data_IF_298841973571
#
_entry.id   IF_298841973571
#
_cell.length_a   1.000
_cell.length_b   1.000
_cell.length_c   1.000
_cell.angle_alpha   90.00
_cell.angle_beta   90.00
_cell.angle_gamma   90.00
#
_symmetry.space_group_name_H-M   'P 1'
#
loop_
_entity.id
_entity.type
_entity.pdbx_description
1 polymer ?
#
# COMPACT_ATOMS: atom_id res chain seq x y z
N UNK A 1 -9.46 21.60 -38.17
CA UNK A 1 -8.71 20.74 -37.75
C UNK A 1 -7.96 21.09 -36.76
N UNK A 2 -8.21 21.71 -35.58
CA UNK A 2 -7.27 22.08 -34.63
C UNK A 2 -6.83 21.05 -33.28
N UNK A 3 -5.29 20.90 -33.10
CA UNK A 3 -5.32 19.64 -32.47
C UNK A 3 -5.21 20.53 -31.14
N UNK A 4 -6.40 20.01 -29.74
CA UNK A 4 -6.18 20.93 -28.83
C UNK A 4 -4.91 20.19 -28.22
N UNK A 5 -4.35 21.18 -26.83
CA UNK A 5 -3.07 21.22 -26.16
C UNK A 5 -3.03 19.83 -25.26
N UNK A 6 -2.67 19.03 -25.15
CA UNK A 6 -1.97 17.52 -24.74
C UNK A 6 -1.39 18.28 -23.05
N UNK A 7 -2.52 17.91 -22.27
CA UNK A 7 -1.58 18.54 -21.10
C UNK A 7 -0.60 17.88 -20.83
N UNK A 8 0.81 18.63 -20.53
CA UNK A 8 1.43 18.63 -19.93
C UNK A 8 1.56 17.61 -18.72
N UNK A 9 1.40 16.92 -18.35
CA UNK A 9 1.42 16.54 -16.94
C UNK A 9 3.38 16.41 -16.17
N UNK A 10 2.97 17.43 -15.80
CA UNK A 10 4.12 17.84 -14.59
C UNK A 10 4.33 16.95 -14.20
N UNK A 11 5.47 16.05 -14.86
CA UNK A 11 6.16 14.56 -14.16
C UNK A 11 6.80 15.20 -12.73
N UNK A 12 6.68 15.45 -11.33
CA UNK A 12 7.09 15.49 -10.39
C UNK A 12 8.23 14.12 -10.45
N UNK A 13 9.41 14.61 -9.64
CA UNK A 13 10.51 13.71 -9.53
C UNK A 13 9.85 12.76 -8.50
N UNK A 14 9.78 11.36 -8.57
CA UNK A 14 9.83 10.69 -7.31
C UNK A 14 10.65 10.64 -6.25
N UNK A 15 9.98 10.82 -5.16
CA UNK A 15 10.91 10.72 -3.76
C UNK A 15 10.98 9.63 -2.70
N UNK A 16 12.12 9.12 -2.93
CA UNK A 16 12.69 7.94 -2.31
C UNK A 16 13.12 7.97 -0.92
N UNK A 17 12.12 7.91 0.25
CA UNK A 17 12.42 7.86 1.60
C UNK A 17 13.57 6.58 1.61
N UNK A 18 14.57 6.25 2.14
CA UNK A 18 15.64 5.25 2.52
C UNK A 18 15.93 5.62 4.33
N UNK A 19 15.33 4.46 5.13
CA UNK A 19 15.56 4.29 6.58
C UNK A 19 16.33 2.98 6.71
N UNK A 20 17.76 3.64 6.93
CA UNK A 20 18.62 2.17 6.70
C UNK A 20 19.48 3.10 7.53
N UNK A 21 20.02 2.41 9.29
CA UNK A 21 21.52 3.09 10.16
C UNK A 21 23.05 2.32 9.48
N UNK A 22 22.70 1.47 8.45
CA UNK A 22 24.24 1.43 7.90
C UNK A 22 24.56 2.55 6.89
N UNK A 23 25.37 3.34 7.58
CA UNK A 23 25.62 4.69 6.87
C UNK A 23 26.34 4.26 4.75
N UNK A 24 27.45 3.36 5.28
CA UNK A 24 27.84 2.77 3.64
C UNK A 24 26.84 2.43 2.77
N UNK A 25 26.08 1.05 2.83
CA UNK A 25 24.76 0.68 2.78
C UNK A 25 23.60 1.76 1.90
N UNK A 26 23.20 2.61 3.17
CA UNK A 26 22.36 3.92 2.70
C UNK A 26 23.13 4.83 1.96
N UNK A 27 23.89 5.07 2.03
CA UNK A 27 24.74 5.83 0.69
C UNK A 27 25.28 5.33 -0.61
N UNK A 28 25.37 4.31 -0.48
CA UNK A 28 25.61 3.75 -2.14
C UNK A 28 23.86 3.42 -2.52
N UNK A 29 22.92 3.24 -1.89
CA UNK A 29 21.77 2.99 -2.37
C UNK A 29 21.04 4.46 -2.79
N UNK A 30 21.63 5.67 -1.88
CA UNK A 30 21.05 6.61 -2.35
C UNK A 30 21.47 7.14 -3.53
N UNK A 31 22.89 7.25 -3.73
CA UNK A 31 23.70 7.53 -5.16
C UNK A 31 23.03 6.71 -5.96
N UNK A 32 22.79 5.49 -6.11
CA UNK A 32 21.99 4.85 -7.24
C UNK A 32 21.28 5.62 -7.42
N UNK A 33 20.15 5.61 -6.76
CA UNK A 33 18.85 6.00 -6.69
C UNK A 33 18.80 7.07 -7.83
N UNK A 34 19.34 8.01 -7.31
CA UNK A 34 19.73 9.76 -7.42
C UNK A 34 20.00 9.71 -9.25
N UNK A 35 21.42 8.58 -9.44
CA UNK A 35 22.09 8.40 -10.37
C UNK A 35 20.44 7.84 -11.77
N UNK A 36 19.53 7.20 -10.77
CA UNK A 36 18.32 6.63 -11.77
C UNK A 36 17.21 7.33 -12.02
N UNK A 37 17.01 9.03 -11.56
CA UNK A 37 16.28 9.79 -11.66
C UNK A 37 15.17 10.18 -10.58
N UNK A 38 16.03 9.39 -9.36
CA UNK A 38 14.58 9.61 -8.21
C UNK A 38 15.82 11.34 -7.06
N UNK A 39 14.16 11.42 -6.48
CA UNK A 39 14.73 12.28 -5.59
C UNK A 39 15.23 11.32 -4.02
N UNK A 40 15.60 11.67 -3.42
CA UNK A 40 16.64 10.75 -2.52
C UNK A 40 16.25 11.65 -1.21
N UNK A 41 15.77 11.06 0.12
CA UNK A 41 15.76 11.29 1.31
C UNK A 41 16.15 10.23 1.83
N UNK A 42 17.11 10.52 3.15
CA UNK A 42 17.85 9.20 3.66
C UNK A 42 17.88 9.78 5.63
N UNK A 43 17.35 8.58 6.14
CA UNK A 43 17.23 8.95 7.15
C UNK A 43 18.23 7.61 8.13
N UNK A 44 18.63 7.61 9.83
CA UNK A 44 19.08 6.43 10.37
C UNK A 44 18.61 5.53 11.40
N UNK A 45 17.29 6.46 11.59
CA UNK A 45 16.68 5.22 12.85
C UNK A 45 14.85 5.76 12.57
N UNK A 46 14.26 5.08 13.51
CA UNK A 46 12.64 5.39 13.37
C UNK A 46 12.14 6.79 13.67
N UNK A 47 13.15 7.25 14.75
CA UNK A 47 12.52 8.78 14.55
C UNK A 47 13.07 9.58 13.42
N UNK A 48 13.82 9.54 12.98
CA UNK A 48 14.01 10.34 11.58
C UNK A 48 13.38 9.63 10.58
N UNK A 49 12.84 8.59 10.61
CA UNK A 49 12.02 8.03 8.98
C UNK A 49 10.97 8.44 9.54
N UNK A 50 10.49 8.70 10.36
CA UNK A 50 9.02 9.16 10.56
C UNK A 50 8.86 10.45 10.34
N UNK A 51 9.90 11.40 11.17
CA UNK A 51 10.24 12.79 10.57
C UNK A 51 10.36 13.37 9.27
N UNK A 52 10.80 12.76 8.65
CA UNK A 52 11.37 12.64 6.94
C UNK A 52 10.16 12.18 6.23
N UNK A 53 9.36 10.88 6.90
CA UNK A 53 8.39 10.66 5.61
C UNK A 53 6.97 11.50 6.10
N UNK A 54 6.75 12.32 7.31
CA UNK A 54 5.99 13.62 7.12
C UNK A 54 6.55 14.57 6.55
N UNK A 55 7.67 15.21 5.93
CA UNK A 55 8.02 16.54 5.89
C UNK A 55 8.34 16.29 4.15
N UNK A 56 9.15 14.97 3.73
CA UNK A 56 9.02 15.35 1.98
C UNK A 56 7.90 14.37 1.49
N UNK A 57 6.88 13.39 2.76
CA UNK A 57 5.83 12.98 1.75
C UNK A 57 6.47 12.32 0.67
N UNK A 58 6.91 10.98 0.35
CA UNK A 58 7.77 10.04 -0.30
C UNK A 58 6.91 9.21 -1.34
N UNK A 59 7.30 9.19 -2.11
CA UNK A 59 6.51 8.27 -2.79
C UNK A 59 6.70 6.56 -2.76
N UNK A 60 7.75 6.36 -2.00
CA UNK A 60 8.35 4.75 -2.02
C UNK A 60 9.19 5.12 -0.55
N UNK A 61 9.29 4.31 0.47
CA UNK A 61 9.83 3.65 1.67
C UNK A 61 10.65 2.63 1.70
N UNK A 62 11.62 2.68 1.56
CA UNK A 62 12.81 1.41 1.36
C UNK A 62 13.38 1.59 3.17
N UNK A 63 12.76 0.45 3.96
CA UNK A 63 13.03 0.35 5.17
C UNK A 63 13.45 -0.93 5.98
N UNK A 64 14.88 -0.28 6.63
CA UNK A 64 15.62 -1.93 6.98
C UNK A 64 15.02 -2.39 8.76
N UNK A 65 14.80 -3.45 8.91
CA UNK A 65 13.84 -4.26 9.90
C UNK A 65 14.97 -3.73 11.30
N UNK A 66 15.62 -3.63 11.26
CA UNK A 66 16.67 -3.36 12.50
C UNK A 66 16.96 -2.05 12.33
N UNK A 67 17.09 -1.42 13.12
CA UNK A 67 17.16 0.14 13.55
C UNK A 67 17.84 0.55 14.78
N UNK A 68 19.10 1.29 14.97
CA UNK A 68 19.51 1.84 16.11
C UNK A 68 18.41 1.88 17.42
N UNK A 69 17.21 2.50 17.63
CA UNK A 69 15.95 2.72 18.02
C UNK A 69 14.53 2.50 18.01
N UNK A 70 15.03 1.10 17.60
CA UNK A 70 13.55 0.46 16.82
C UNK A 70 13.19 -0.88 16.17
N UNK A 71 12.58 -1.15 15.66
CA UNK A 71 12.13 -1.83 14.67
C UNK A 71 11.24 -1.26 13.43
N UNK A 72 12.42 -1.32 12.54
CA UNK A 72 11.48 -1.26 11.12
C UNK A 72 9.67 -1.43 10.94
N UNK A 73 9.61 -2.74 11.51
CA UNK A 73 8.27 -2.87 11.72
C UNK A 73 7.01 -2.05 12.26
N UNK A 74 7.60 -1.58 13.66
CA UNK A 74 7.08 -0.58 14.77
C UNK A 74 7.11 0.37 13.92
N UNK A 75 8.19 0.98 12.97
CA UNK A 75 8.12 2.07 12.32
C UNK A 75 7.24 2.72 10.79
N UNK A 76 6.71 0.70 10.12
CA UNK A 76 5.79 0.65 9.39
C UNK A 76 4.40 1.13 9.94
N UNK A 77 4.38 0.38 11.09
CA UNK A 77 2.76 0.59 11.87
C UNK A 77 2.81 2.14 11.98
N UNK A 78 3.54 2.82 12.51
CA UNK A 78 3.56 4.72 12.76
C UNK A 78 2.96 5.10 11.45
N UNK A 79 3.99 4.64 10.20
CA UNK A 79 4.23 5.21 8.92
C UNK A 79 2.53 5.09 8.59
N UNK A 80 1.74 4.18 8.53
CA UNK A 80 0.79 3.54 7.62
C UNK A 80 -0.81 4.27 7.98
N UNK A 81 -0.68 5.00 9.27
CA UNK A 81 -2.21 5.78 9.24
C UNK A 81 -1.45 6.90 8.37
N UNK A 82 -0.37 7.81 7.98
CA UNK A 82 -0.22 9.33 7.52
C UNK A 82 0.00 8.90 6.21
N UNK A 83 0.92 7.90 5.54
CA UNK A 83 0.85 7.51 4.24
C UNK A 83 0.19 6.63 3.69
N UNK A 84 0.05 6.52 2.44
CA UNK A 84 0.07 5.39 0.80
C UNK A 84 1.09 4.93 0.40
N UNK A 85 1.77 5.10 0.79
CA UNK A 85 3.25 4.84 -0.01
C UNK A 85 4.00 3.85 0.11
N UNK A 86 4.19 3.16 -0.66
CA UNK A 86 4.24 1.65 -0.51
C UNK A 86 5.97 1.43 -0.01
N UNK A 87 6.02 0.60 1.18
CA UNK A 87 7.47 0.01 1.94
C UNK A 87 7.87 -1.09 1.48
N UNK A 88 8.71 -0.91 1.29
CA UNK A 88 9.44 -2.33 0.88
C UNK A 88 10.80 -2.61 1.76
N UNK A 89 10.69 -3.46 2.87
CA UNK A 89 11.42 -3.67 3.24
C UNK A 89 12.72 -4.35 2.80
N UNK A 90 13.85 -3.81 3.52
CA UNK A 90 15.54 -4.15 3.53
C UNK A 90 15.30 -5.17 4.30
N UNK A 91 15.26 -6.74 4.49
CA UNK A 91 15.78 -7.45 5.24
C UNK A 91 17.33 -8.50 5.20
N UNK A 92 17.51 -9.16 6.28
CA UNK A 92 19.16 -10.14 6.09
C UNK A 92 18.48 -11.27 5.78
N UNK A 93 19.27 -11.88 4.99
CA UNK A 93 18.27 -13.14 4.84
C UNK A 93 18.46 -14.72 6.13
N UNK A 94 17.70 -15.11 6.52
CA UNK A 94 17.41 -16.31 7.60
C UNK A 94 16.13 -15.70 8.74
N UNK A 95 15.44 -14.56 8.31
CA UNK A 95 14.35 -14.24 9.43
C UNK A 95 13.15 -14.88 9.10
N UNK A 96 12.96 -15.48 7.89
CA UNK A 96 11.48 -15.88 7.35
C UNK A 96 10.29 -15.74 8.24
N UNK A 97 10.75 -16.61 9.73
CA UNK A 97 9.09 -16.18 10.75
C UNK A 97 9.20 -14.30 10.50
N UNK A 98 9.63 -13.52 10.53
CA UNK A 98 9.61 -12.23 10.50
C UNK A 98 8.75 -11.60 9.44
N UNK A 99 9.43 -12.42 8.25
CA UNK A 99 8.54 -11.72 6.55
C UNK A 99 6.87 -11.91 7.08
N UNK A 100 6.69 -13.00 7.74
CA UNK A 100 5.15 -13.09 7.59
C UNK A 100 4.24 -11.80 8.59
N UNK A 101 5.45 -11.49 9.63
CA UNK A 101 4.75 -10.62 10.27
C UNK A 101 5.26 -9.35 9.73
N UNK A 102 6.16 -8.75 9.25
CA UNK A 102 6.39 -7.41 8.02
C UNK A 102 5.23 -7.57 7.46
N UNK A 103 4.77 -8.00 6.85
CA UNK A 103 3.60 -8.28 5.33
C UNK A 103 2.02 -7.88 6.54
N UNK A 104 2.17 -8.56 7.77
CA UNK A 104 1.23 -8.33 8.35
C UNK A 104 0.92 -6.57 8.78
N UNK A 105 1.95 -5.94 9.32
CA UNK A 105 2.60 -4.65 9.41
C UNK A 105 1.91 -3.73 7.80
N UNK A 106 1.93 -4.08 7.07
CA UNK A 106 0.98 -3.50 5.88
C UNK A 106 2.14 -3.06 4.99
N UNK A 107 3.40 -4.31 4.89
CA UNK A 107 4.31 -3.40 3.97
C UNK A 107 4.25 -4.27 2.69
N UNK A 108 4.28 -3.60 1.96
CA UNK A 108 3.95 -3.67 0.14
C UNK A 108 5.32 -4.76 -0.82
N UNK A 109 5.99 -4.67 -0.43
CA UNK A 109 7.34 -5.57 -0.75
C UNK A 109 8.68 -5.68 0.07
N UNK A 110 9.45 -7.10 -0.10
CA UNK A 110 10.88 -7.18 0.75
C UNK A 110 11.37 -7.75 -0.04
N UNK A 111 12.67 -7.04 -0.09
CA UNK A 111 13.93 -7.38 -0.54
C UNK A 111 15.16 -7.84 0.33
N UNK A 112 15.37 -9.25 0.16
CA UNK A 112 16.56 -9.57 0.81
C UNK A 112 18.40 -9.39 0.90
N UNK A 113 19.07 -8.85 1.90
CA UNK A 113 20.17 -8.61 1.70
C UNK A 113 21.05 -9.60 1.70
N UNK A 114 22.04 -9.53 0.97
CA UNK A 114 22.51 -8.02 0.24
C UNK A 114 22.06 -8.71 -1.15
N UNK A 115 21.82 -7.25 -2.16
CA UNK A 115 20.91 -7.11 -3.26
C UNK A 115 21.35 -6.53 -4.40
N UNK A 116 21.42 -6.78 -5.53
CA UNK A 116 21.82 -5.77 -6.20
C UNK A 116 20.89 -4.40 -6.72
N UNK A 117 21.72 -3.50 -6.69
CA UNK A 117 21.35 -2.15 -6.83
C UNK A 117 20.00 -2.06 -7.58
N UNK A 118 20.40 -2.35 -8.92
CA UNK A 118 19.70 -2.30 -10.36
C UNK A 118 18.39 -3.31 -9.87
N UNK A 119 18.32 -4.18 -9.15
CA UNK A 119 17.15 -4.80 -8.37
C UNK A 119 16.46 -4.24 -7.89
N UNK A 120 16.75 -3.23 -7.04
CA UNK A 120 16.30 -2.77 -6.36
C UNK A 120 15.69 -1.42 -6.88
N UNK A 121 15.94 -1.30 -7.80
CA UNK A 121 15.75 0.21 -8.74
C UNK A 121 14.49 -0.56 -9.39
N UNK A 122 14.17 -1.38 -10.05
CA UNK A 122 13.54 -2.10 -10.60
C UNK A 122 12.28 -2.40 -9.95
N UNK A 123 12.68 -2.89 -8.54
CA UNK A 123 11.44 -2.66 -7.94
C UNK A 123 10.90 -1.71 -7.37
N UNK A 124 11.61 -0.91 -7.05
CA UNK A 124 11.00 0.56 -6.63
C UNK A 124 10.14 1.11 -8.10
N UNK A 125 10.66 1.28 -9.20
CA UNK A 125 9.82 1.28 -10.51
C UNK A 125 8.34 0.52 -10.89
N UNK A 126 8.32 -0.69 -10.30
CA UNK A 126 7.92 -1.83 -10.26
C UNK A 126 6.26 -1.23 -9.27
N UNK A 127 6.85 -0.58 -8.21
CA UNK A 127 5.77 0.14 -7.06
C UNK A 127 5.50 1.32 -7.40
N UNK A 128 6.10 2.21 -8.09
CA UNK A 128 5.68 3.72 -8.86
C UNK A 128 4.77 3.48 -9.73
N UNK A 129 4.95 2.26 -10.77
CA UNK A 129 4.30 1.82 -11.63
C UNK A 129 2.75 1.46 -11.54
N UNK A 130 2.72 0.89 -10.24
CA UNK A 130 1.58 0.40 -9.77
C UNK A 130 0.98 1.57 -9.12
N UNK A 131 1.72 2.70 -8.61
CA UNK A 131 0.66 3.29 -8.10
C UNK A 131 0.26 4.95 -9.22
N UNK A 132 0.85 4.70 -10.65
CA UNK A 132 1.00 5.50 -11.71
C UNK A 132 0.28 4.65 -12.77
N UNK A 133 0.20 3.25 -12.60
CA UNK A 133 -1.33 2.56 -13.34
C UNK A 133 -2.60 3.66 -13.51
N UNK A 134 -3.02 3.39 -14.88
CA UNK A 134 -4.56 4.16 -14.64
C UNK A 134 -5.00 2.94 -14.55
N UNK A 135 -5.76 2.58 -13.17
CA UNK A 135 -6.69 1.91 -13.04
C UNK A 135 -7.98 2.85 -13.31
N UNK A 136 -8.96 2.49 -14.57
CA UNK A 136 -9.76 3.08 -14.81
C UNK A 136 -10.34 4.24 -13.73
N UNK A 137 -9.88 5.02 -13.47
CA UNK A 137 -10.68 6.11 -12.59
C UNK A 137 -11.33 5.79 -11.31
N UNK A 138 -12.35 6.65 -11.19
CA UNK A 138 -12.99 6.75 -10.19
C UNK A 138 -14.05 5.49 -9.67
N UNK A 139 -14.21 5.12 -8.65
CA UNK A 139 -15.43 3.98 -8.77
C UNK A 139 -16.16 4.70 -7.88
N UNK A 140 -17.67 4.88 -8.55
CA UNK A 140 -18.69 5.44 -7.81
C UNK A 140 -19.68 4.86 -8.16
N UNK A 141 -20.27 3.95 -6.54
CA UNK A 141 -21.21 3.66 -5.55
C UNK A 141 -21.58 4.35 -4.59
N UNK A 142 -22.93 5.27 -5.01
CA UNK A 142 -23.46 5.69 -3.85
C UNK A 142 -23.48 5.12 -2.51
N UNK A 143 -23.54 5.79 -1.52
CA UNK A 143 -22.49 6.85 -1.06
C UNK A 143 -21.26 6.27 -1.05
N UNK A 144 -20.72 5.73 -1.64
CA UNK A 144 -19.04 4.77 -1.73
C UNK A 144 -18.52 5.76 -2.55
N UNK A 145 -17.75 6.41 -2.92
CA UNK A 145 -16.81 7.01 -3.60
C UNK A 145 -15.23 6.91 -3.44
N UNK A 146 -14.64 6.27 -4.61
CA UNK A 146 -13.16 5.90 -4.64
C UNK A 146 -12.45 6.95 -5.57
N UNK A 147 -11.15 7.31 -5.42
CA UNK A 147 -10.75 7.69 -6.38
C UNK A 147 -9.43 6.98 -6.44
N UNK A 148 -8.93 6.19 -7.39
CA UNK A 148 -7.30 5.35 -7.36
C UNK A 148 -6.59 5.81 -7.55
N UNK A 149 -6.66 7.68 -8.34
CA UNK A 149 -5.73 8.51 -9.09
C UNK A 149 -5.11 9.45 -7.29
N UNK A 150 -6.17 9.73 -6.53
CA UNK A 150 -5.95 10.63 -5.27
C UNK A 150 -5.37 9.63 -4.16
N UNK A 151 -5.70 8.51 -4.54
CA UNK A 151 -5.91 7.56 -2.90
C UNK A 151 -7.52 8.02 -1.94
N UNK A 152 -8.14 9.08 -2.44
CA UNK A 152 -9.48 9.50 -2.23
C UNK A 152 -10.59 8.06 -2.18
N UNK A 153 -10.83 7.64 -0.40
CA UNK A 153 -12.27 7.57 -0.04
C UNK A 153 -13.13 8.30 0.48
N UNK A 154 -14.54 8.12 -0.14
CA UNK A 154 -15.68 9.16 0.74
C UNK A 154 -16.42 7.66 0.68
N UNK A 155 -17.19 7.70 2.06
CA UNK A 155 -18.20 7.21 2.46
C UNK A 155 -19.44 7.90 3.38
N UNK A 156 -20.42 7.76 2.99
CA UNK A 156 -21.33 8.49 3.49
C UNK A 156 -21.12 10.36 3.55
N UNK A 157 -20.28 10.63 3.01
CA UNK A 157 -19.90 11.95 2.60
C UNK A 157 -18.49 12.46 3.72
N UNK A 158 -17.99 11.02 4.42
CA UNK A 158 -16.94 11.47 4.95
C UNK A 158 -15.63 10.62 4.92
N UNK A 159 -14.55 11.68 4.56
CA UNK A 159 -13.06 10.82 4.19
C UNK A 159 -12.96 9.40 4.78
N UNK A 160 -12.37 8.61 4.13
CA UNK A 160 -11.85 7.56 5.11
C UNK A 160 -10.26 7.18 4.57
N UNK A 161 -9.55 6.89 5.43
CA UNK A 161 -8.15 6.80 5.23
C UNK A 161 -7.93 5.36 5.29
N UNK A 162 -7.39 4.53 4.09
CA UNK A 162 -6.83 3.36 3.82
C UNK A 162 -5.61 3.19 3.43
N UNK A 163 -4.81 2.30 4.18
CA UNK A 163 -3.80 1.73 3.38
C UNK A 163 -3.98 1.70 1.91
N UNK A 164 -2.87 1.21 1.26
CA UNK A 164 -2.89 0.98 -0.42
C UNK A 164 -3.03 -0.30 -0.79
N UNK A 165 -3.08 -1.30 0.40
CA UNK A 165 -3.72 -2.84 0.55
C UNK A 165 -5.54 -2.98 0.63
N UNK A 166 -5.60 -1.91 1.86
CA UNK A 166 -7.29 -1.89 2.27
C UNK A 166 -8.10 -1.26 0.65
N UNK A 167 -7.05 0.05 -0.18
CA UNK A 167 -7.63 0.52 -0.91
C UNK A 167 -8.14 -0.39 -2.32
N UNK A 168 -6.62 -1.25 -2.61
CA UNK A 168 -7.09 -2.25 -3.60
C UNK A 168 -8.27 -3.37 -3.49
N UNK A 169 -7.91 -4.14 -2.12
CA UNK A 169 -8.92 -4.70 -1.44
C UNK A 169 -10.34 -4.59 -1.99
N UNK A 170 -10.34 -2.63 -1.12
CA UNK A 170 -11.91 -2.03 -1.25
C UNK A 170 -12.43 -1.95 -3.09
N UNK A 171 -11.27 -1.49 -4.01
CA UNK A 171 -11.54 -1.27 -5.19
C UNK A 171 -11.73 -3.13 -5.87
N UNK A 172 -11.13 -4.03 -5.37
CA UNK A 172 -11.17 -5.59 -6.20
C UNK A 172 -13.06 -5.91 -5.79
N UNK A 173 -13.47 -5.23 -4.33
CA UNK A 173 -15.05 -5.99 -3.79
C UNK A 173 -16.01 -4.56 -4.32
N UNK A 174 -15.57 -3.84 -4.57
CA UNK A 174 -16.40 -2.83 -5.51
C UNK A 174 -16.41 -2.96 -7.01
N UNK A 175 -15.61 -3.42 -7.87
CA UNK A 175 -15.78 -3.64 -8.94
C UNK A 175 -16.65 -5.12 -8.85
N UNK A 176 -17.04 -5.86 -7.91
CA UNK A 176 -17.13 -7.16 -8.09
C UNK A 176 -18.15 -7.38 -6.88
N UNK A 177 -19.25 -6.45 -6.62
CA UNK A 177 -20.22 -6.63 -6.04
C UNK A 177 -21.19 -7.97 -6.21
N UNK A 178 -21.35 -8.59 -4.76
CA UNK A 178 -22.26 -9.23 -4.49
C UNK A 178 -21.92 -10.57 -5.39
N UNK A 179 -20.59 -10.76 -5.97
CA UNK A 179 -19.40 -11.72 -6.25
C UNK A 179 -18.65 -11.99 -5.08
N UNK A 180 -18.62 -13.14 -4.29
CA UNK A 180 -18.01 -13.93 -3.58
C UNK A 180 -16.74 -14.55 -4.23
N UNK A 181 -15.40 -14.15 -3.43
CA UNK A 181 -14.51 -14.39 -3.74
C UNK A 181 -13.20 -15.14 -2.05
N UNK A 182 -13.03 -16.04 -2.97
CA UNK A 182 -12.03 -16.70 -1.84
C UNK A 182 -11.06 -16.31 -1.41
N UNK A 183 -10.24 -16.46 -0.19
CA UNK A 183 -9.02 -16.06 0.10
C UNK A 183 -8.03 -16.40 -0.96
N UNK A 184 -7.83 -17.77 -1.49
CA UNK A 184 -6.89 -17.25 -2.76
C UNK A 184 -7.38 -16.72 -3.51
N UNK A 185 -8.02 -16.34 -4.55
CA UNK A 185 -8.86 -15.64 -5.44
C UNK A 185 -8.60 -13.70 -4.80
N UNK A 186 -8.60 -13.92 -4.25
CA UNK A 186 -8.04 -12.42 -3.19
C UNK A 186 -6.82 -12.16 -3.29
N UNK A 187 -5.81 -13.14 -2.64
CA UNK A 187 -4.64 -13.03 -2.78
C UNK A 187 -3.60 -12.99 -3.68
N UNK A 188 -4.46 -13.71 -4.66
CA UNK A 188 -3.77 -13.59 -6.70
C UNK A 188 -4.03 -12.30 -7.04
N UNK A 189 -5.59 -12.19 -6.56
CA UNK A 189 -6.24 -10.38 -7.82
C UNK A 189 -5.39 -9.11 -6.86
N UNK A 190 -5.40 -9.23 -5.30
CA UNK A 190 -5.15 -8.00 -4.54
C UNK A 190 -3.75 -7.93 -4.82
N UNK A 191 -2.87 -9.38 -4.12
CA UNK A 191 -1.55 -9.25 -3.56
C UNK A 191 -0.32 -9.60 -4.73
N UNK A 192 -0.78 -10.39 -5.77
CA UNK A 192 -0.36 -10.79 -6.73
C UNK A 192 0.34 -11.74 -6.24
N UNK A 193 0.35 -13.09 -5.14
CA UNK A 193 1.66 -13.52 -4.75
C UNK A 193 1.19 -15.03 -4.99
N UNK A 194 1.81 -15.84 -5.31
CA UNK A 194 1.96 -17.35 -5.21
C UNK A 194 1.70 -18.11 -4.16
N UNK A 195 0.84 -18.26 -3.25
CA UNK A 195 0.41 -19.47 -1.93
C UNK A 195 1.24 -19.18 -0.92
N UNK A 196 1.88 -18.67 -0.98
CA UNK A 196 3.03 -18.81 0.31
C UNK A 196 2.69 -17.49 1.73
N UNK A 197 1.98 -16.62 1.50
CA UNK A 197 1.76 -15.22 1.90
C UNK A 197 0.70 -15.86 3.11
N UNK A 198 0.99 -15.88 4.35
CA UNK A 198 -0.17 -16.70 5.17
C UNK A 198 -1.38 -15.98 5.28
N UNK A 199 -2.18 -17.11 5.15
CA UNK A 199 -3.69 -17.37 5.87
C UNK A 199 -4.32 -15.75 6.22
N UNK A 200 -3.36 -15.19 7.20
CA UNK A 200 -3.79 -14.20 8.34
C UNK A 200 -3.89 -12.84 7.49
N UNK A 201 -2.96 -12.74 6.55
CA UNK A 201 -3.28 -11.08 5.91
C UNK A 201 -4.08 -11.16 5.32
N UNK A 202 -5.01 -11.85 4.34
CA UNK A 202 -6.41 -11.45 4.09
C UNK A 202 -7.57 -11.10 4.70
N UNK A 203 -7.24 -11.91 5.81
CA UNK A 203 -8.08 -11.51 7.19
C UNK A 203 -8.46 -10.49 8.16
N UNK A 204 -6.69 -10.51 8.05
CA UNK A 204 -6.80 -9.27 8.84
C UNK A 204 -6.56 -7.89 7.98
N UNK A 205 -6.60 -8.00 6.92
CA UNK A 205 -6.71 -6.31 5.96
C UNK A 205 -8.68 -6.41 6.28
N UNK A 206 -8.89 -7.39 5.66
CA UNK A 206 -10.21 -7.32 5.33
C UNK A 206 -11.25 -6.86 7.20
N UNK A 207 -11.13 -7.42 7.89
CA UNK A 207 -11.03 -7.64 9.37
C UNK A 207 -11.21 -5.29 9.61
N UNK A 208 -9.40 -5.07 9.27
CA UNK A 208 -9.41 -3.56 9.15
C UNK A 208 -10.51 -2.57 8.40
N UNK A 209 -10.55 -2.94 6.83
CA UNK A 209 -11.50 -2.79 6.22
C UNK A 209 -12.60 -2.56 6.83
N UNK A 210 -13.32 -3.86 7.24
CA UNK A 210 -14.43 -3.63 8.02
C UNK A 210 -14.91 -2.60 8.76
N UNK A 211 -13.79 -2.56 10.01
CA UNK A 211 -13.63 -1.44 11.34
C UNK A 211 -13.51 -0.12 10.57
N UNK A 212 -12.71 0.32 9.61
CA UNK A 212 -12.41 1.44 9.18
C UNK A 212 -13.54 2.15 8.38
N UNK A 213 -14.35 1.76 8.01
CA UNK A 213 -15.76 1.58 6.47
C UNK A 213 -17.37 1.64 7.18
N UNK A 214 -16.58 0.79 8.18
CA UNK A 214 -18.13 0.52 9.39
C UNK A 214 -18.94 -0.64 8.60
N UNK A 215 -18.61 -1.42 8.05
CA UNK A 215 -19.13 -2.07 7.40
C UNK A 215 -19.93 -3.97 7.88
N UNK A 216 -20.54 -3.26 8.66
CA UNK A 216 -21.65 -4.12 9.30
C UNK A 216 -23.29 -3.99 9.22
N UNK A 217 -24.13 -4.28 10.04
CA UNK A 217 -25.55 -4.33 10.19
C UNK A 217 -26.10 -2.97 9.74
N UNK A 218 -26.33 -2.56 9.20
CA UNK A 218 -27.19 -1.47 9.18
C UNK A 218 -26.36 0.09 8.18
N UNK A 219 -25.23 -0.60 7.84
CA UNK A 219 -24.76 0.32 6.81
C UNK A 219 -25.04 0.13 4.90
N UNK A 220 -24.46 1.51 4.55
CA UNK A 220 -24.86 1.52 3.43
C UNK A 220 -24.16 -0.09 2.57
N UNK A 221 -23.19 -0.53 3.03
CA UNK A 221 -22.38 -1.65 2.48
C UNK A 221 -22.17 -2.69 3.74
N UNK A 222 -21.94 -4.07 3.26
CA UNK A 222 -21.52 -5.01 4.04
C UNK A 222 -20.28 -5.81 3.41
N UNK A 223 -19.08 -5.96 4.50
CA UNK A 223 -18.21 -7.45 3.61
C UNK A 223 -18.65 -8.62 5.00
N UNK A 224 -19.01 -9.92 4.32
CA UNK A 224 -18.87 -10.94 5.30
C UNK A 224 -18.15 -11.38 4.51
N UNK A 225 -18.57 -12.82 5.37
CA UNK A 225 -17.96 -14.03 5.38
C UNK A 225 -19.21 -15.42 5.15
N UNK A 226 -19.61 -15.49 4.02
CA UNK A 226 -20.29 -16.78 3.34
C UNK A 226 -20.58 -17.78 3.87
N UNK A 227 -21.29 -18.60 3.71
CA UNK A 227 -21.46 -20.12 4.20
C UNK A 227 -20.00 -21.10 3.49
N UNK A 228 -19.90 -20.45 2.37
CA UNK A 228 -19.08 -21.36 1.29
C UNK A 228 -17.41 -20.58 1.62
N UNK A 229 -17.52 -20.20 2.38
CA UNK A 229 -16.44 -19.35 3.28
C UNK A 229 -15.60 -18.60 1.66
N UNK A 230 -16.07 -17.63 1.20
CA UNK A 230 -16.01 -16.75 -0.04
C UNK A 230 -16.69 -15.24 1.28
N UNK A 231 -15.90 -14.03 0.90
CA UNK A 231 -15.76 -13.16 0.86
C UNK A 231 -16.48 -12.37 0.00
N UNK A 232 -17.91 -11.84 0.43
CA UNK A 232 -18.99 -11.00 -0.14
C UNK A 232 -19.09 -9.94 0.31
N UNK A 233 -18.81 -8.79 -0.61
CA UNK A 233 -19.24 -7.23 -0.46
C UNK A 233 -20.87 -7.05 -0.97
N UNK A 234 -21.36 -6.34 -0.21
CA UNK A 234 -23.30 -6.18 -0.73
C UNK A 234 -23.28 -4.78 -0.60
N UNK A 235 -23.87 -4.41 -1.60
CA UNK A 235 -24.36 -2.60 -1.17
C UNK A 235 -26.00 -3.03 -0.60
N UNK A 236 -26.47 -2.87 0.21
CA UNK A 236 -27.13 -2.81 1.05
C UNK A 236 -27.92 -1.54 0.59
N UNK A 237 -29.22 -2.02 0.28
CA UNK A 237 -30.31 -0.80 -0.41
C UNK A 237 -30.44 0.49 0.86
N UNK A 238 -30.13 1.15 0.88
CA UNK A 238 -29.73 2.39 1.08
C UNK A 238 -31.44 3.27 0.60
N UNK A 239 -32.53 3.37 1.32
CA UNK A 239 -34.06 4.08 1.14
C UNK A 239 -32.99 5.43 1.86
N UNK A 240 -32.78 6.36 1.28
CA UNK A 240 -32.82 7.90 1.55
C UNK A 240 -34.03 9.00 2.12
N UNK A 241 -34.14 8.49 3.06
CA UNK A 241 -35.49 9.91 3.63
C UNK A 241 -34.95 10.95 3.20
#
# INVERSE_FOLDING_TARGET
>A
MESGPRAKQSSRTPIVLIVEDEVPLRESVGRHLTSSGFAVVEAGSVAEGLASAWEHQPDVILLDVLLPDGSGYELCAKLRPITAAPIIYLTALGQDRNIVAGLATGADDYIAKPFGLEVLAARIQAQLRRTSAPRKGRIDLPPLHLDYLTGEVVLDGREVYLTKMELQLLGYFATNVGVGATQSELLAAVWRSKADIATNTVRQTVSSLRKKLSLNQGSAFELEMAADKRYVFRQVRFDPQ
#
